data_IF_988041386432
#
_entry.id   IF_988041386432
#
_cell.length_a   1.000
_cell.length_b   1.000
_cell.length_c   1.000
_cell.angle_alpha   90.00
_cell.angle_beta   90.00
_cell.angle_gamma   90.00
#
_symmetry.space_group_name_H-M   'P 1'
#
loop_
_entity.id
_entity.type
_entity.pdbx_description
1 polymer ?
#
# COMPACT_ATOMS: atom_id res chain seq x y z
N UNK A 1 -12.58 -11.79 5.10
CA UNK A 1 -11.49 -11.41 5.16
C UNK A 1 -10.17 -11.88 4.65
N UNK A 2 -9.47 -12.05 3.72
CA UNK A 2 -8.45 -12.38 3.80
C UNK A 2 -7.22 -11.34 4.01
N UNK A 3 -6.74 -11.31 5.04
CA UNK A 3 -5.70 -10.55 5.68
C UNK A 3 -4.51 -11.07 4.09
N UNK A 4 -4.28 -10.18 3.78
CA UNK A 4 -2.82 -10.08 2.40
C UNK A 4 -1.89 -10.42 2.89
N UNK A 5 -0.87 -11.40 2.17
CA UNK A 5 0.17 -12.25 2.80
C UNK A 5 1.14 -11.35 3.40
N UNK A 6 1.43 -9.88 2.67
CA UNK A 6 2.09 -9.22 2.71
C UNK A 6 2.09 -8.32 4.26
N UNK A 7 0.86 -8.45 4.72
CA UNK A 7 0.74 -8.09 6.25
C UNK A 7 1.30 -8.85 7.16
N UNK A 8 1.16 -10.73 7.30
CA UNK A 8 1.53 -11.38 7.64
C UNK A 8 3.07 -11.42 7.85
N UNK A 9 3.93 -11.16 6.29
CA UNK A 9 5.27 -10.54 6.45
C UNK A 9 5.96 -9.42 6.71
N UNK A 10 4.57 -8.32 7.10
CA UNK A 10 5.41 -6.98 7.58
C UNK A 10 5.00 -7.74 9.26
N UNK A 11 4.54 -8.29 9.91
CA UNK A 11 4.84 -8.93 11.37
C UNK A 11 5.54 -10.14 11.39
N UNK A 12 6.23 -10.50 10.50
CA UNK A 12 7.39 -11.20 10.84
C UNK A 12 8.27 -10.78 10.75
N UNK A 13 8.57 -10.13 9.58
CA UNK A 13 10.25 -9.22 9.50
C UNK A 13 10.87 -8.25 10.22
N UNK A 14 9.53 -7.48 11.04
CA UNK A 14 9.57 -6.59 11.71
C UNK A 14 10.38 -6.40 13.51
N UNK A 15 9.67 -8.05 13.40
CA UNK A 15 10.23 -8.70 15.27
C UNK A 15 11.50 -9.55 15.37
N UNK A 16 11.90 -9.87 13.68
CA UNK A 16 12.74 -11.33 13.78
C UNK A 16 14.15 -10.86 13.16
N UNK A 17 15.15 -11.34 13.92
CA UNK A 17 16.64 -11.34 13.72
C UNK A 17 16.64 -12.51 12.77
N UNK A 18 16.76 -12.15 10.89
CA UNK A 18 16.96 -12.80 10.71
C UNK A 18 18.57 -13.59 10.30
N UNK A 19 18.90 -14.30 9.29
CA UNK A 19 20.37 -14.90 9.96
C UNK A 19 21.31 -13.94 9.16
N UNK A 20 20.30 -13.19 8.15
CA UNK A 20 21.39 -11.83 7.83
C UNK A 20 21.65 -10.73 9.09
N UNK A 21 20.68 -10.47 9.80
CA UNK A 21 20.49 -9.44 10.97
C UNK A 21 19.49 -8.92 10.83
N UNK A 22 19.32 -8.03 11.70
CA UNK A 22 18.12 -7.28 12.05
C UNK A 22 17.55 -6.45 10.59
N UNK A 23 16.56 -6.79 10.13
CA UNK A 23 16.02 -5.86 8.95
C UNK A 23 15.60 -4.56 9.34
N UNK A 24 15.64 -3.78 8.70
CA UNK A 24 14.90 -2.57 9.53
C UNK A 24 13.51 -2.30 8.89
N UNK A 25 12.50 -1.95 9.89
CA UNK A 25 11.60 -1.49 9.61
C UNK A 25 10.99 -1.01 7.78
N UNK A 26 12.41 -0.04 8.08
CA UNK A 26 12.21 1.08 6.98
C UNK A 26 12.71 0.25 5.28
N UNK A 27 13.45 -1.17 5.35
CA UNK A 27 13.47 -1.94 4.25
C UNK A 27 12.45 -2.67 3.95
N UNK A 28 11.49 -2.97 4.91
CA UNK A 28 10.13 -3.74 5.28
C UNK A 28 9.64 -3.11 4.35
N UNK A 29 9.40 -1.66 4.61
CA UNK A 29 7.88 -0.91 3.81
C UNK A 29 8.56 -0.31 2.38
N UNK A 30 9.86 -0.41 2.45
CA UNK A 30 10.43 -0.22 0.72
C UNK A 30 9.83 -1.46 0.21
N UNK A 31 10.01 -2.18 0.52
CA UNK A 31 9.58 -3.81 -0.32
C UNK A 31 8.44 -3.79 -0.47
N UNK A 32 7.47 -3.33 0.31
CA UNK A 32 6.51 -3.44 0.47
C UNK A 32 5.83 -2.64 -0.60
N UNK A 33 5.91 -1.09 -0.75
CA UNK A 33 5.89 -0.12 -1.57
C UNK A 33 5.77 -0.61 -3.32
N UNK A 34 7.12 -1.35 -3.07
CA UNK A 34 7.76 -2.05 -4.62
C UNK A 34 6.42 -2.78 -5.51
N UNK A 35 6.31 -3.78 -4.92
CA UNK A 35 5.82 -4.85 -4.69
C UNK A 35 4.47 -4.53 -5.03
N UNK A 36 3.48 -3.13 -4.18
CA UNK A 36 2.29 -2.77 -4.73
C UNK A 36 2.58 -1.61 -5.76
N UNK A 37 3.63 -0.98 -6.43
CA UNK A 37 3.39 0.53 -6.98
C UNK A 37 4.05 -0.32 -8.46
N UNK A 38 4.37 -1.73 -8.89
CA UNK A 38 4.80 -2.09 -9.95
C UNK A 38 5.95 -1.56 -10.26
N UNK A 39 6.76 -0.65 -8.71
CA UNK A 39 8.00 -0.08 -9.42
C UNK A 39 9.00 -0.97 -9.07
N UNK A 40 10.51 -0.90 -9.75
CA UNK A 40 11.37 -1.26 -9.40
C UNK A 40 12.11 -0.42 -8.70
N UNK A 41 13.67 -1.18 -7.84
CA UNK A 41 14.02 -0.47 -6.97
C UNK A 41 14.67 1.33 -6.94
N UNK A 42 15.07 1.34 -8.06
CA UNK A 42 14.87 3.11 -8.30
C UNK A 42 13.67 3.73 -8.83
N UNK A 43 12.43 3.37 -8.32
CA UNK A 43 10.82 3.56 -8.78
C UNK A 43 10.77 4.24 -9.96
N UNK A 44 11.51 3.33 -10.98
CA UNK A 44 10.70 3.01 -11.99
C UNK A 44 9.57 2.24 -12.12
N UNK A 45 9.03 3.35 -12.96
CA UNK A 45 7.51 2.71 -13.64
C UNK A 45 7.27 2.27 -14.96
N UNK A 46 7.19 0.76 -14.82
CA UNK A 46 6.90 -0.15 -16.36
C UNK A 46 6.06 0.93 -17.58
N UNK A 47 7.25 1.06 -18.99
CA UNK A 47 6.28 1.50 -19.83
C UNK A 47 4.73 0.87 -20.15
N UNK A 48 5.01 -0.09 -19.55
CA UNK A 48 3.54 -1.24 -20.16
C UNK A 48 2.46 -1.53 -18.97
N UNK A 49 2.80 -0.11 -18.01
CA UNK A 49 1.87 -0.20 -17.10
C UNK A 49 0.40 1.10 -17.27
N UNK A 50 -0.93 -0.17 -17.11
CA UNK A 50 -1.85 0.80 -17.42
C UNK A 50 -2.33 1.51 -16.50
N UNK A 51 -1.67 2.82 -16.49
CA UNK A 51 -2.01 4.30 -15.79
C UNK A 51 -3.84 4.18 -15.55
N UNK A 52 -4.22 4.17 -16.28
CA UNK A 52 -6.29 4.52 -16.53
C UNK A 52 -6.32 2.92 -15.88
N UNK A 53 -5.89 2.32 -15.93
CA UNK A 53 -6.35 1.36 -14.83
C UNK A 53 -5.98 1.14 -13.30
N UNK A 54 -4.14 1.87 -13.18
CA UNK A 54 -4.13 2.10 -12.07
C UNK A 54 -5.27 2.94 -11.35
N UNK A 55 -5.73 4.10 -12.14
CA UNK A 55 -6.85 5.36 -11.62
C UNK A 55 -7.85 4.70 -11.38
N UNK A 56 -8.07 4.14 -11.84
CA UNK A 56 -9.92 3.25 -11.31
C UNK A 56 -9.74 2.45 -10.61
N UNK A 57 -8.53 1.42 -10.57
CA UNK A 57 -8.58 0.78 -9.05
C UNK A 57 -8.04 1.79 -7.70
N UNK A 58 -7.66 2.97 -7.51
CA UNK A 58 -7.43 4.12 -7.21
C UNK A 58 -8.74 4.38 -6.50
N UNK A 59 -9.40 5.04 -7.22
CA UNK A 59 -10.76 5.18 -7.21
C UNK A 59 -11.96 3.96 -6.67
N UNK A 60 -11.83 2.83 -6.66
CA UNK A 60 -12.68 2.10 -6.15
C UNK A 60 -12.06 1.56 -4.68
N UNK A 61 -10.85 1.81 -4.44
CA UNK A 61 -10.39 1.58 -3.21
C UNK A 61 -10.41 2.77 -2.19
N UNK A 62 -10.80 4.07 -2.77
CA UNK A 62 -11.02 5.01 -2.30
C UNK A 62 -12.26 4.81 -1.75
N UNK A 63 -13.63 4.76 -3.06
CA UNK A 63 -14.81 4.33 -2.62
C UNK A 63 -15.51 3.33 -1.07
N UNK A 64 -14.63 2.06 -1.45
CA UNK A 64 -14.35 1.39 -0.48
C UNK A 64 -13.66 1.40 0.84
N UNK A 65 -12.86 2.32 1.34
CA UNK A 65 -12.39 3.46 2.25
C UNK A 65 -13.14 4.06 2.87
N UNK A 66 -14.10 5.12 1.95
CA UNK A 66 -15.48 6.08 2.37
C UNK A 66 -16.49 5.06 3.05
N UNK A 67 -16.77 3.84 2.47
CA UNK A 67 -17.66 3.52 2.70
C UNK A 67 -17.41 2.51 4.18
N UNK A 68 -16.66 1.91 4.61
CA UNK A 68 -16.08 1.39 5.55
C UNK A 68 -15.57 2.55 6.89
N UNK A 69 -15.82 4.12 6.58
CA UNK A 69 -15.72 4.72 7.40
C UNK A 69 -17.04 5.67 7.55
N UNK A 70 -17.77 5.26 7.29
CA UNK A 70 -19.54 5.89 7.70
C UNK A 70 -19.58 5.69 9.13
N UNK A 71 -20.11 6.56 9.25
CA UNK A 71 -20.33 6.69 11.02
C UNK A 71 -19.12 7.45 12.26
N UNK A 72 -17.96 7.12 11.51
CA UNK A 72 -16.46 7.38 12.08
C UNK A 72 -16.50 8.84 11.38
N UNK A 73 -16.09 9.31 10.12
CA UNK A 73 -15.53 10.58 9.66
C UNK A 73 -16.59 11.17 8.11
N UNK A 74 -16.18 12.17 7.67
CA UNK A 74 -16.90 12.47 6.86
C UNK A 74 -16.21 12.11 5.14
N UNK A 75 -16.68 11.64 4.62
CA UNK A 75 -16.45 11.50 3.28
C UNK A 75 -15.64 12.57 2.50
N UNK A 76 -15.44 13.80 3.17
CA UNK A 76 -14.52 15.08 3.08
C UNK A 76 -13.11 14.45 3.31
N UNK A 77 -13.52 14.64 4.56
CA UNK A 77 -12.00 14.27 5.74
C UNK A 77 -11.49 12.64 4.77
N UNK A 78 -12.29 11.81 4.95
CA UNK A 78 -11.59 10.58 4.13
C UNK A 78 -11.03 10.48 3.02
N UNK A 79 -11.12 11.53 2.23
CA UNK A 79 -10.94 12.00 1.04
C UNK A 79 -9.14 12.83 1.05
N UNK A 80 -9.37 14.02 2.31
CA UNK A 80 -8.31 14.68 2.74
C UNK A 80 -7.02 13.86 2.74
N UNK A 81 -7.57 12.71 3.87
CA UNK A 81 -6.24 12.26 4.09
C UNK A 81 -5.73 11.29 2.97
N UNK A 82 -6.40 10.96 2.11
CA UNK A 82 -6.33 9.48 1.17
C UNK A 82 -4.57 10.31 0.71
N UNK A 83 -4.06 9.00 0.80
CA UNK A 83 -2.50 9.15 0.35
C UNK A 83 -2.37 9.59 -1.25
N UNK A 84 -3.00 8.90 -2.21
CA UNK A 84 -3.30 9.14 -3.32
C UNK A 84 -4.25 10.29 -4.22
N UNK A 85 -3.68 11.50 -4.18
CA UNK A 85 -4.71 12.40 -4.55
C UNK A 85 -5.39 12.35 -5.93
N UNK A 86 -6.26 12.44 -6.53
CA UNK A 86 -7.10 12.43 -8.02
C UNK A 86 -6.32 13.22 -8.99
#
# INVERSE_FOLDING_TARGET
MNVPCVFRELFIRTGETSDVGVVSLRECLIEIFQNWSNTDAEGWVAPQLDFAEKQSQNKELLSMYIARMEGKESPEEARRIWPFPE
#
